data_IF_976935107262
#
_entry.id   IF_976935107262
#
_cell.length_a   1.000
_cell.length_b   1.000
_cell.length_c   1.000
_cell.angle_alpha   90.00
_cell.angle_beta   90.00
_cell.angle_gamma   90.00
#
_symmetry.space_group_name_H-M   'P 1'
#
loop_
_entity.id
_entity.type
_entity.pdbx_description
1 polymer ?
#
# COMPACT_ATOMS: atom_id res chain seq x y z
N UNK A 1 27.37 -14.19 -21.38
CA UNK A 1 26.31 -14.09 -20.52
C UNK A 1 26.84 -12.94 -19.33
N UNK A 2 27.83 -13.47 -18.91
CA UNK A 2 28.48 -12.63 -17.33
C UNK A 2 28.53 -10.95 -17.48
N UNK A 3 28.66 -10.62 -19.25
CA UNK A 3 28.69 -9.29 -19.46
C UNK A 3 26.99 -8.58 -19.54
N UNK A 4 26.23 -9.17 -19.72
CA UNK A 4 24.87 -8.72 -19.62
C UNK A 4 24.45 -8.93 -18.31
N UNK A 5 24.56 -9.58 -17.99
CA UNK A 5 24.00 -9.75 -16.43
C UNK A 5 24.86 -9.08 -15.33
N UNK A 6 26.20 -8.80 -15.30
CA UNK A 6 27.07 -8.28 -14.46
C UNK A 6 26.49 -6.62 -14.82
N UNK A 7 25.90 -6.08 -16.24
CA UNK A 7 25.48 -4.57 -16.49
C UNK A 7 24.38 -4.43 -15.78
N UNK A 8 23.00 -5.55 -16.02
CA UNK A 8 21.87 -5.65 -14.84
C UNK A 8 21.97 -5.17 -13.33
N UNK A 9 22.97 -6.37 -13.27
CA UNK A 9 23.36 -5.91 -11.85
C UNK A 9 23.69 -4.01 -10.99
N UNK A 10 24.58 -4.10 -11.93
CA UNK A 10 25.10 -2.44 -11.72
C UNK A 10 24.09 -1.43 -11.88
N UNK A 11 23.36 -1.99 -13.15
CA UNK A 11 22.04 -0.98 -12.96
C UNK A 11 21.16 -1.21 -11.58
N UNK A 12 20.81 -2.08 -11.00
CA UNK A 12 20.11 -2.29 -9.87
C UNK A 12 21.24 -2.00 -8.71
N UNK A 13 22.05 -1.96 -8.58
CA UNK A 13 22.66 -1.06 -7.20
C UNK A 13 23.09 0.30 -7.44
N UNK A 14 23.24 0.80 -8.66
CA UNK A 14 23.04 2.41 -9.34
C UNK A 14 21.72 2.95 -8.20
N UNK A 15 20.16 2.09 -8.78
CA UNK A 15 19.04 1.92 -8.41
C UNK A 15 19.00 2.76 -6.80
N UNK A 16 19.76 1.45 -5.90
CA UNK A 16 19.82 1.19 -4.65
C UNK A 16 20.46 2.08 -3.70
N UNK A 17 21.45 2.43 -4.27
CA UNK A 17 22.45 3.91 -4.04
C UNK A 17 21.57 5.25 -3.85
N UNK A 18 20.32 5.19 -4.48
CA UNK A 18 19.74 6.66 -4.62
C UNK A 18 18.45 6.71 -3.39
N UNK A 19 18.25 5.95 -2.82
CA UNK A 19 17.16 5.64 -1.97
C UNK A 19 17.85 5.56 -0.52
N UNK A 20 19.06 6.18 -0.47
CA UNK A 20 20.15 6.42 1.08
C UNK A 20 19.66 7.81 1.48
N UNK A 21 19.64 9.16 0.31
CA UNK A 21 19.59 10.20 0.57
C UNK A 21 18.42 11.01 0.27
N UNK A 22 17.78 10.79 1.54
CA UNK A 22 16.62 12.29 1.99
C UNK A 22 16.01 12.79 0.42
N UNK A 23 15.33 11.91 -0.43
CA UNK A 23 14.34 12.85 -1.50
C UNK A 23 13.02 12.45 -1.20
N UNK A 24 13.14 13.25 0.11
CA UNK A 24 11.64 13.30 0.36
C UNK A 24 10.97 14.66 -0.17
N UNK A 25 11.74 15.84 -0.91
CA UNK A 25 11.81 16.86 -0.90
C UNK A 25 12.09 17.17 -2.68
N UNK A 26 12.28 16.46 -3.39
CA UNK A 26 12.55 16.75 -5.11
C UNK A 26 11.72 15.97 -5.71
N UNK A 27 11.16 14.57 -5.60
CA UNK A 27 10.48 14.15 -6.32
C UNK A 27 9.70 14.33 -6.95
N UNK A 28 8.89 15.38 -6.26
CA UNK A 28 7.51 16.42 -6.45
C UNK A 28 7.30 16.73 -7.28
N UNK A 29 8.42 17.57 -7.85
CA UNK A 29 8.69 18.70 -8.81
C UNK A 29 8.69 17.77 -10.04
N UNK A 30 9.67 16.60 -10.48
CA UNK A 30 10.30 16.39 -11.89
C UNK A 30 9.50 15.41 -12.69
N UNK A 31 9.14 14.62 -11.52
CA UNK A 31 8.14 13.21 -12.05
C UNK A 31 6.95 13.31 -13.08
N UNK A 32 6.39 14.92 -12.98
CA UNK A 32 4.79 15.22 -13.61
C UNK A 32 5.32 15.83 -15.48
N UNK A 33 6.55 15.84 -15.46
CA UNK A 33 7.16 16.72 -16.64
C UNK A 33 7.41 15.92 -17.85
N UNK A 34 8.32 14.83 -17.55
CA UNK A 34 8.73 14.12 -18.57
C UNK A 34 8.54 12.66 -19.27
N UNK A 35 7.39 11.45 -18.06
CA UNK A 35 7.37 10.90 -18.67
C UNK A 35 5.94 10.67 -19.70
N UNK A 36 5.74 11.02 -20.90
CA UNK A 36 4.72 10.59 -21.58
C UNK A 36 4.01 9.01 -21.16
N UNK A 37 2.48 8.76 -20.98
CA UNK A 37 2.01 7.87 -20.47
C UNK A 37 2.72 6.35 -21.80
N UNK A 38 2.78 6.85 -22.76
CA UNK A 38 3.11 5.66 -24.08
C UNK A 38 4.12 4.78 -23.99
N UNK A 39 5.57 5.56 -22.94
CA UNK A 39 6.64 4.97 -22.72
C UNK A 39 6.50 3.77 -21.62
N UNK A 40 5.91 4.08 -20.54
CA UNK A 40 5.51 3.11 -19.59
C UNK A 40 4.53 1.99 -20.12
N UNK A 41 3.95 2.38 -20.76
CA UNK A 41 3.11 0.64 -20.79
C UNK A 41 3.46 0.10 -22.09
N UNK A 42 4.49 0.10 -23.04
CA UNK A 42 5.59 -0.35 -23.19
C UNK A 42 6.06 -1.07 -22.79
N UNK A 43 6.76 -0.68 -21.80
CA UNK A 43 7.35 -1.64 -20.55
C UNK A 43 6.21 -2.53 -19.44
N UNK A 44 5.49 -2.61 -18.98
CA UNK A 44 4.32 -3.08 -18.23
C UNK A 44 3.47 -4.27 -19.34
N UNK A 45 3.98 -4.24 -20.63
CA UNK A 45 3.33 -5.37 -21.10
C UNK A 45 1.16 -4.28 -22.18
N UNK A 46 1.29 -4.70 -23.31
CA UNK A 46 -0.03 -4.62 -23.60
C UNK A 46 -1.15 -5.49 -23.26
N UNK A 47 -2.12 -4.49 -22.13
CA UNK A 47 -2.96 -4.99 -21.87
C UNK A 47 -3.06 -4.05 -20.05
N UNK A 48 -1.85 -3.30 -20.28
CA UNK A 48 -1.48 -2.32 -18.88
C UNK A 48 -2.33 -0.90 -18.97
N UNK A 49 -3.46 -0.41 -18.15
CA UNK A 49 -3.39 0.84 -17.91
C UNK A 49 -2.62 1.43 -16.84
N UNK A 50 -2.12 2.60 -16.79
CA UNK A 50 -1.35 3.01 -16.18
C UNK A 50 -1.59 4.77 -16.13
N UNK A 51 -2.11 5.44 -15.31
CA UNK A 51 -2.59 6.17 -14.93
C UNK A 51 -1.71 6.91 -13.84
N UNK A 52 -0.72 8.36 -14.26
CA UNK A 52 0.03 9.03 -13.71
C UNK A 52 -0.99 10.48 -13.39
N UNK A 53 -1.11 10.62 -12.05
CA UNK A 53 -1.51 11.91 -11.73
C UNK A 53 -0.43 12.40 -10.87
N UNK A 54 -1.19 13.94 -10.88
CA UNK A 54 0.33 14.58 -9.31
C UNK A 54 0.57 13.74 -7.62
N UNK A 55 -0.74 13.15 -7.51
CA UNK A 55 -0.21 12.48 -6.16
C UNK A 55 0.31 10.78 -6.69
N UNK A 56 0.41 10.27 -7.48
CA UNK A 56 1.06 8.91 -7.33
C UNK A 56 0.56 8.23 -8.79
N UNK A 57 1.26 6.95 -8.85
CA UNK A 57 1.37 6.34 -9.95
C UNK A 57 0.20 5.06 -9.88
N UNK A 58 -0.99 4.71 -10.78
CA UNK A 58 -2.05 3.66 -10.72
C UNK A 58 -1.74 2.85 -11.83
N UNK A 59 -1.63 1.72 -11.22
CA UNK A 59 -1.41 0.52 -12.49
C UNK A 59 -2.76 -0.56 -12.47
N UNK A 60 -3.47 -0.25 -13.57
CA UNK A 60 -4.55 -1.38 -13.68
C UNK A 60 -3.80 -2.59 -14.13
N UNK A 61 -4.22 -3.92 -13.52
CA UNK A 61 -4.17 -5.01 -14.09
C UNK A 61 -5.12 -5.53 -15.20
N UNK A 62 -5.33 -6.63 -15.89
CA UNK A 62 -6.76 -6.79 -16.97
C UNK A 62 -7.11 -8.14 -16.19
N UNK A 63 -7.07 -8.49 -14.83
CA UNK A 63 -8.07 -9.07 -13.59
C UNK A 63 -8.56 -8.28 -12.52
N UNK A 64 -8.48 -6.55 -13.32
CA UNK A 64 -9.28 -5.77 -11.87
C UNK A 64 -8.89 -5.41 -10.92
N UNK A 65 -7.32 -6.01 -10.53
CA UNK A 65 -6.66 -5.83 -9.92
C UNK A 65 -6.01 -3.88 -10.18
N UNK A 66 -6.18 -3.28 -8.57
CA UNK A 66 -5.50 -1.91 -9.12
C UNK A 66 -4.22 -1.56 -8.01
N UNK A 67 -3.54 -1.42 -8.13
CA UNK A 67 -2.20 -0.98 -7.54
C UNK A 67 -1.67 0.67 -7.74
N UNK A 68 -1.73 1.48 -6.93
CA UNK A 68 -1.99 3.35 -6.43
C UNK A 68 -0.68 2.68 -5.52
N UNK A 69 0.28 3.79 -6.14
CA UNK A 69 1.68 3.93 -5.46
C UNK A 69 1.88 5.60 -5.05
N UNK A 70 2.04 6.17 -4.04
CA UNK A 70 2.09 7.58 -3.53
C UNK A 70 0.44 8.58 -3.41
N UNK A 71 0.46 8.99 -2.46
CA UNK A 71 -0.20 10.61 -1.85
C UNK A 71 -2.06 9.94 -2.52
N UNK A 72 -2.39 8.28 -2.23
CA UNK A 72 -3.23 8.31 -2.66
C UNK A 72 -4.74 8.47 -1.67
N UNK A 73 -6.08 8.42 -2.43
CA UNK A 73 -7.33 8.18 -1.43
C UNK A 73 -7.39 6.96 -0.68
N UNK A 74 -8.34 6.91 -0.17
CA UNK A 74 -9.02 5.39 0.35
C UNK A 74 -9.34 4.21 -1.15
N UNK A 75 -8.90 2.91 -0.97
CA UNK A 75 -9.93 2.47 -1.99
C UNK A 75 -11.16 1.93 -1.73
N UNK A 76 -11.50 2.30 -2.98
CA UNK A 76 -12.69 1.74 -3.24
C UNK A 76 -12.78 0.89 -4.18
N UNK A 77 -14.54 -0.15 -3.91
CA UNK A 77 -14.71 -1.14 -4.28
C UNK A 77 -13.45 -2.76 -4.09
N UNK A 78 -13.85 -3.80 -4.94
CA UNK A 78 -12.98 -5.33 -4.35
C UNK A 78 -13.20 -5.21 -2.87
N UNK A 79 -12.14 -5.42 -1.92
CA UNK A 79 -12.13 -6.37 -0.94
C UNK A 79 -11.99 -5.04 0.38
N UNK A 80 -11.47 -3.84 -0.62
CA UNK A 80 -11.90 -2.71 0.36
C UNK A 80 -13.05 -2.07 0.93
N UNK A 81 -14.35 -2.89 0.65
CA UNK A 81 -15.14 -2.17 1.23
C UNK A 81 -16.05 -3.06 1.99
N UNK A 82 -15.19 -3.77 2.40
CA UNK A 82 -14.73 -4.70 3.99
C UNK A 82 -14.92 -4.22 5.25
N UNK A 83 -13.70 -2.89 4.90
CA UNK A 83 -12.97 -2.38 5.77
C UNK A 83 -13.37 -1.16 6.13
N UNK A 84 -13.78 -0.35 7.29
CA UNK A 84 -14.41 0.87 7.82
C UNK A 84 -12.98 1.89 6.54
N UNK A 85 -13.54 2.99 6.52
CA UNK A 85 -12.97 3.82 5.52
C UNK A 85 -12.03 4.32 6.74
N UNK A 86 -10.61 4.79 6.16
CA UNK A 86 -9.49 5.73 7.39
C UNK A 86 -9.16 6.99 6.68
N UNK A 87 -9.30 8.01 7.26
CA UNK A 87 -9.03 9.17 6.94
C UNK A 87 -7.71 10.23 7.56
N UNK A 88 -7.32 9.93 8.63
CA UNK A 88 -5.90 10.14 8.89
C UNK A 88 -5.10 9.55 8.48
N UNK A 89 -3.75 10.39 8.85
CA UNK A 89 -2.34 10.29 8.15
C UNK A 89 -2.14 10.72 6.54
N UNK A 90 -1.42 10.11 6.20
CA UNK A 90 -1.08 10.01 4.59
C UNK A 90 -0.87 8.63 3.99
N UNK A 91 -1.86 8.29 2.72
CA UNK A 91 -1.86 6.93 2.21
C UNK A 91 -0.30 7.16 1.36
N UNK A 92 0.43 6.70 1.75
CA UNK A 92 1.56 6.40 1.01
C UNK A 92 1.65 5.12 0.19
N UNK A 93 0.47 4.16 0.24
CA UNK A 93 0.34 3.01 -1.25
C UNK A 93 -0.63 2.46 -0.89
N UNK A 94 -1.56 1.73 -2.19
CA UNK A 94 -2.90 0.79 -1.73
C UNK A 94 -2.53 -0.40 -2.80
N UNK A 95 -2.70 -1.59 -2.16
CA UNK A 95 -3.12 -2.39 -3.19
C UNK A 95 -4.00 -3.45 -3.75
N UNK A 96 -5.15 -2.88 -3.82
CA UNK A 96 -6.73 -3.70 -3.99
C UNK A 96 -7.00 -4.59 -5.40
N UNK A 97 -7.77 -5.27 -4.73
CA UNK A 97 -8.31 -6.79 -5.25
C UNK A 97 -9.70 -7.21 -5.04
N UNK A 98 -10.45 -7.93 -5.53
CA UNK A 98 -11.69 -8.61 -5.29
C UNK A 98 -11.44 -9.70 -4.23
N UNK A 99 -10.04 -10.47 -4.04
CA UNK A 99 -9.32 -10.98 -3.23
C UNK A 99 -8.55 -10.88 -1.93
N UNK A 100 -8.23 -9.23 -1.72
CA UNK A 100 -7.65 -8.62 -0.96
C UNK A 100 -7.53 -7.17 -0.95
N UNK A 101 -7.22 -6.73 -0.04
CA UNK A 101 -6.84 -4.28 0.32
C UNK A 101 -5.58 -4.88 1.33
N UNK A 102 -4.44 -3.96 0.64
CA UNK A 102 -3.37 -3.82 1.95
C UNK A 102 -3.50 -2.22 1.40
N UNK A 103 -3.50 -1.49 2.43
CA UNK A 103 -3.83 0.08 2.37
C UNK A 103 -2.06 0.47 3.73
N UNK A 104 -1.10 1.36 3.05
CA UNK A 104 0.00 1.38 3.99
C UNK A 104 -0.23 3.21 4.11
N UNK A 105 -0.30 3.52 5.08
CA UNK A 105 -0.36 5.32 5.60
C UNK A 105 0.95 5.54 6.24
N UNK A 106 1.31 6.79 6.51
CA UNK A 106 2.26 7.23 7.17
C UNK A 106 1.56 8.37 8.16
N UNK A 107 2.47 9.27 9.30
CA UNK A 107 1.55 10.56 9.75
C UNK A 107 0.35 10.20 10.72
N UNK A 108 0.27 8.98 10.97
CA UNK A 108 -1.09 8.37 11.50
C UNK A 108 -0.85 8.60 13.20
N UNK A 109 -1.56 9.32 14.26
CA UNK A 109 -1.17 9.47 15.28
C UNK A 109 -1.88 8.05 16.62
N UNK A 110 -1.14 7.62 17.08
CA UNK A 110 -1.37 6.60 18.23
C UNK A 110 -2.91 6.51 18.36
N UNK A 111 -3.37 7.47 18.83
CA UNK A 111 -5.05 7.57 19.19
C UNK A 111 -5.71 7.05 18.25
N UNK A 112 -5.35 7.55 17.05
CA UNK A 112 -6.61 7.45 15.86
C UNK A 112 -6.29 6.06 15.32
N UNK A 113 -4.90 5.50 15.58
CA UNK A 113 -4.88 3.78 15.39
C UNK A 113 -5.54 3.03 15.79
N UNK A 114 -5.30 3.05 17.46
CA UNK A 114 -6.10 2.42 18.04
C UNK A 114 -7.99 2.94 18.20
N UNK A 115 -8.20 4.08 17.59
CA UNK A 115 -9.97 3.97 17.35
C UNK A 115 -10.21 3.28 15.84
N UNK A 116 -9.12 3.10 15.34
CA UNK A 116 -9.35 2.65 13.97
C UNK A 116 -9.55 1.19 14.27
N UNK A 117 -8.63 0.39 14.82
CA UNK A 117 -8.38 -0.73 15.28
C UNK A 117 -10.28 -1.42 16.29
N UNK A 118 -11.03 -0.11 17.12
CA UNK A 118 -11.99 -0.37 17.77
C UNK A 118 -13.00 -0.49 16.34
N UNK A 119 -12.89 0.03 14.92
CA UNK A 119 -13.58 0.18 14.04
C UNK A 119 -13.84 -1.21 13.22
N UNK A 120 -12.72 -1.83 13.39
CA UNK A 120 -12.48 -3.11 12.75
C UNK A 120 -13.32 -4.08 13.60
N UNK A 121 -13.15 -3.79 14.90
CA UNK A 121 -13.52 -5.05 15.53
C UNK A 121 -15.35 -5.07 15.24
N UNK A 122 -15.58 -3.12 15.09
CA UNK A 122 -17.17 -3.04 15.41
C UNK A 122 -17.79 -3.13 13.84
N UNK A 123 -16.74 -3.67 12.48
CA UNK A 123 -17.03 -3.97 11.60
C UNK A 123 -17.10 -5.69 11.70
N UNK A 124 -17.11 -6.69 12.67
CA UNK A 124 -17.62 -7.88 13.15
C UNK A 124 -16.41 -8.69 12.77
N UNK A 125 -14.76 -8.12 12.32
CA UNK A 125 -13.76 -9.43 12.86
C UNK A 125 -13.46 -9.22 13.80
N UNK A 126 -13.83 -9.90 14.28
CA UNK A 126 -13.58 -10.82 16.05
C UNK A 126 -13.17 -12.35 16.21
N UNK A 127 -13.45 -13.31 15.19
CA UNK A 127 -12.88 -14.15 14.96
C UNK A 127 -11.55 -14.70 15.59
N UNK A 128 -11.07 -15.62 16.20
CA UNK A 128 -10.13 -16.03 16.94
C UNK A 128 -8.94 -14.65 16.77
N UNK A 129 -9.56 -13.45 17.77
CA UNK A 129 -8.53 -12.23 17.60
C UNK A 129 -7.08 -12.61 17.87
N UNK A 130 -6.21 -12.01 17.78
CA UNK A 130 -4.71 -12.33 17.83
C UNK A 130 -4.41 -10.00 18.00
N UNK A 131 -4.38 -10.24 19.27
CA UNK A 131 -3.91 -8.63 20.10
C UNK A 131 -3.02 -8.57 21.06
N UNK A 132 -1.82 -7.62 20.23
CA UNK A 132 -0.75 -7.57 20.88
C UNK A 132 -0.11 -5.98 21.21
N UNK A 133 -0.23 -5.41 22.20
CA UNK A 133 -0.38 -4.04 22.70
C UNK A 133 1.09 -3.83 22.71
N UNK A 134 2.13 -3.76 22.14
CA UNK A 134 3.80 -3.35 22.64
C UNK A 134 4.27 -2.37 23.04
N UNK A 135 5.69 -1.53 23.70
CA UNK A 135 5.72 -0.60 23.46
C UNK A 135 6.74 0.00 22.17
N UNK A 136 6.61 -0.61 21.13
CA UNK A 136 6.91 0.05 19.68
C UNK A 136 5.76 -0.36 18.82
N UNK A 137 4.93 -1.22 18.79
CA UNK A 137 4.15 -1.44 17.98
C UNK A 137 2.47 -1.63 18.40
N UNK A 138 1.64 -1.85 17.90
CA UNK A 138 0.16 -2.09 18.02
C UNK A 138 -0.45 -3.38 16.75
N UNK A 139 -0.70 -4.26 17.13
CA UNK A 139 -1.21 -5.40 16.46
C UNK A 139 -2.49 -6.06 16.51
N UNK A 140 -3.37 -5.83 15.09
CA UNK A 140 -4.64 -6.44 15.73
C UNK A 140 -5.20 -7.39 14.35
N UNK A 141 -5.10 -8.53 14.80
CA UNK A 141 -5.46 -9.36 13.80
C UNK A 141 -6.72 -10.46 13.85
N UNK A 142 -8.08 -10.64 13.13
CA UNK A 142 -8.95 -11.31 13.34
C UNK A 142 -9.79 -11.28 12.27
N UNK A 143 -10.57 -12.20 12.11
CA UNK A 143 -11.43 -12.96 10.91
C UNK A 143 -12.94 -12.45 10.74
N UNK A 144 -13.32 -12.34 10.43
CA UNK A 144 -14.91 -11.76 10.01
C UNK A 144 -15.54 -13.14 9.92
N UNK A 145 -15.19 -13.98 9.25
CA UNK A 145 -15.12 -15.38 8.88
C UNK A 145 -13.97 -16.47 8.87
N UNK A 146 -14.22 -17.83 8.59
CA UNK A 146 -12.83 -18.82 8.27
C UNK A 146 -12.79 -18.43 7.17
N UNK A 147 -12.55 -17.49 5.73
CA UNK A 147 -12.42 -17.28 4.65
C UNK A 147 -11.69 -15.61 4.96
N UNK A 148 -12.57 -14.57 5.33
CA UNK A 148 -11.78 -13.29 5.23
C UNK A 148 -11.06 -12.80 6.72
N UNK A 149 -9.80 -12.57 6.51
CA UNK A 149 -9.65 -11.92 7.47
C UNK A 149 -8.68 -10.71 7.92
N UNK A 150 -8.81 -9.75 8.50
CA UNK A 150 -8.38 -8.23 8.42
C UNK A 150 -6.85 -8.10 9.15
N UNK A 151 -6.18 -7.22 9.41
CA UNK A 151 -5.15 -7.59 10.27
C UNK A 151 -4.87 -5.56 10.07
N UNK A 152 -4.56 -5.10 11.34
CA UNK A 152 -4.13 -3.76 11.28
C UNK A 152 -3.00 -4.08 12.09
N UNK A 153 -1.40 -3.31 11.97
CA UNK A 153 -0.24 -3.06 12.17
C UNK A 153 0.06 -1.58 12.56
N UNK A 154 0.13 -1.56 13.61
CA UNK A 154 0.84 -0.01 13.86
C UNK A 154 2.22 -0.22 14.45
N UNK A 155 3.18 0.92 13.65
CA UNK A 155 4.78 1.00 14.46
C UNK A 155 4.36 2.36 15.06
N UNK A 156 4.85 2.56 16.22
CA UNK A 156 4.53 3.91 17.10
C UNK A 156 5.77 4.91 17.18
N UNK A 157 7.31 4.41 16.64
CA UNK A 157 8.11 4.77 16.29
C UNK A 157 7.83 5.73 14.91
N UNK A 158 7.80 5.48 13.85
CA UNK A 158 7.54 5.72 12.54
C UNK A 158 6.41 6.39 12.11
N UNK A 159 5.28 6.17 13.00
CA UNK A 159 3.75 6.32 12.95
C UNK A 159 3.00 5.91 11.72
N UNK A 160 3.49 5.07 11.19
CA UNK A 160 3.13 4.28 9.65
C UNK A 160 2.36 3.18 10.20
N UNK A 161 1.32 2.83 9.63
CA UNK A 161 -0.30 1.87 10.12
C UNK A 161 -0.07 0.86 8.31
N UNK A 162 -0.08 -0.42 8.80
CA UNK A 162 -0.46 -1.03 7.68
C UNK A 162 -1.78 -1.96 7.72
N UNK A 163 -2.81 -1.66 7.22
CA UNK A 163 -4.32 -1.92 6.96
C UNK A 163 -4.16 -3.83 6.15
N UNK A 164 -5.00 -4.41 5.99
CA UNK A 164 -4.72 -5.78 5.34
C UNK A 164 -6.26 -6.20 5.72
N UNK A 165 -6.62 -7.01 4.71
CA UNK A 165 -8.12 -7.63 4.81
C UNK A 165 -7.70 -8.60 3.42
N UNK A 166 -7.75 -9.94 3.62
CA UNK A 166 -7.78 -10.77 2.55
C UNK A 166 -9.09 -12.10 2.71
N UNK A 167 -9.25 -12.15 1.69
CA UNK A 167 -10.61 -13.38 1.32
C UNK A 167 -9.84 -14.40 0.52
N UNK A 168 -9.43 -16.24 1.61
CA UNK A 168 -8.85 -16.95 1.34
C UNK A 168 -10.23 -17.79 0.28
N UNK A 169 -9.66 -18.64 -0.66
CA UNK A 169 -10.33 -19.16 -1.91
C UNK A 169 -11.39 -20.28 -1.06
#
# INVERSE_FOLDING_TARGET
>A
MLRKTVLVLLCVALVFSLAACNVKQKINEKIAEKVTEGVLEKIAGDGTDIDISEGGITIKGEGGEKITIGGGEWPKGGAANLLPEFKKGTIVSVANADSGCMVLLEDVEEKDAEDYIEKVKNKGFTEKPIESYGDSYYNYAAGLDEKTHASVLYDKKTKSMTINVQIDE
#
